data_IF_597290241291
#
_entry.id   IF_597290241291
#
_cell.length_a   1.000
_cell.length_b   1.000
_cell.length_c   1.000
_cell.angle_alpha   90.00
_cell.angle_beta   90.00
_cell.angle_gamma   90.00
#
_symmetry.space_group_name_H-M   'P 1'
#
loop_
_entity.id
_entity.type
_entity.pdbx_description
1 polymer ?
#
# COMPACT_ATOMS: atom_id res chain seq x y z
N UNK A 1 -9.15 -4.32 2.19
CA UNK A 1 -9.13 -5.48 1.83
C UNK A 1 -10.27 -6.69 2.64
N UNK A 2 -10.38 -5.86 3.62
CA UNK A 2 -11.88 -6.53 4.90
C UNK A 2 -12.49 -7.51 4.50
N UNK A 3 -13.18 -7.40 3.32
CA UNK A 3 -14.45 -7.74 2.59
C UNK A 3 -13.85 -9.17 2.22
N UNK A 4 -12.24 -9.30 1.68
CA UNK A 4 -12.15 -10.77 1.25
C UNK A 4 -11.71 -11.84 2.27
N UNK A 5 -11.34 -10.94 3.39
CA UNK A 5 -11.34 -12.10 4.31
C UNK A 5 -12.53 -12.06 4.96
N UNK A 6 -13.66 -11.49 5.25
CA UNK A 6 -15.05 -11.87 5.27
C UNK A 6 -15.62 -12.54 4.70
N UNK A 7 -15.48 -12.78 3.13
CA UNK A 7 -16.00 -13.65 2.31
C UNK A 7 -15.11 -15.24 2.38
N UNK A 8 -14.19 -14.72 2.74
CA UNK A 8 -13.17 -15.90 2.97
C UNK A 8 -12.46 -15.97 1.42
N UNK A 9 -12.41 -15.59 0.52
CA UNK A 9 -11.96 -15.39 -1.10
C UNK A 9 -10.46 -15.46 -1.02
N UNK A 10 -10.47 -16.81 -1.70
CA UNK A 10 -9.23 -17.44 -2.60
C UNK A 10 -8.47 -16.47 -2.93
N UNK A 11 -7.34 -16.78 -3.72
CA UNK A 11 -6.45 -15.65 -4.31
C UNK A 11 -6.55 -15.18 -5.35
N UNK A 12 -7.37 -16.35 -5.94
CA UNK A 12 -8.01 -16.16 -7.68
C UNK A 12 -8.73 -15.45 -7.67
N UNK A 13 -9.62 -15.53 -6.99
CA UNK A 13 -11.02 -14.56 -6.85
C UNK A 13 -10.52 -13.04 -6.44
N UNK A 14 -9.88 -12.63 -5.62
CA UNK A 14 -9.20 -11.64 -5.40
C UNK A 14 -8.20 -10.76 -6.37
N UNK A 15 -7.67 -11.52 -7.20
CA UNK A 15 -6.56 -11.06 -8.52
C UNK A 15 -7.91 -10.93 -9.14
N UNK A 16 -8.81 -11.65 -9.36
CA UNK A 16 -9.93 -11.24 -10.52
C UNK A 16 -10.68 -10.16 -10.35
N UNK A 17 -11.14 -10.15 -8.84
CA UNK A 17 -11.59 -8.83 -8.63
C UNK A 17 -10.40 -7.40 -8.36
N UNK A 18 -9.57 -7.45 -8.03
CA UNK A 18 -8.18 -6.15 -8.22
C UNK A 18 -7.96 -6.11 -9.57
N UNK A 19 -7.96 -7.05 -10.83
CA UNK A 19 -7.97 -6.64 -12.29
C UNK A 19 -9.42 -5.73 -12.36
N UNK A 20 -10.60 -6.04 -11.96
CA UNK A 20 -11.78 -5.88 -12.16
C UNK A 20 -11.97 -3.89 -12.20
N UNK A 21 -11.31 -3.72 -10.92
CA UNK A 21 -11.43 -2.72 -10.06
C UNK A 21 -10.66 -1.62 -11.14
N UNK A 22 -9.42 -2.10 -11.94
CA UNK A 22 -8.97 -1.23 -13.04
C UNK A 22 -9.15 -0.19 -13.95
N UNK A 23 -8.94 0.56 -14.62
CA UNK A 23 -9.06 1.32 -15.57
C UNK A 23 -8.14 1.96 -16.14
N UNK A 24 -8.52 2.18 -17.39
CA UNK A 24 -7.49 2.80 -18.37
C UNK A 24 -6.07 2.28 -18.21
N UNK A 25 -5.10 3.22 -18.27
CA UNK A 25 -3.58 2.86 -18.46
C UNK A 25 -3.10 1.44 -17.49
N UNK A 26 -3.95 1.92 -15.89
CA UNK A 26 -3.86 0.60 -15.60
C UNK A 26 -4.09 -1.07 -15.25
N UNK A 27 -5.42 -0.90 -16.40
CA UNK A 27 -5.90 -1.84 -16.55
C UNK A 27 -5.13 -2.76 -18.08
N UNK A 28 -4.43 -1.75 -19.22
CA UNK A 28 -3.98 -2.62 -20.02
C UNK A 28 -2.25 -2.70 -19.53
N UNK A 29 -2.13 -1.98 -18.26
CA UNK A 29 -1.05 -2.62 -18.18
C UNK A 29 -1.13 -4.14 -17.33
N UNK A 30 -1.94 -3.95 -16.46
CA UNK A 30 -2.18 -5.22 -15.44
C UNK A 30 -2.22 -6.33 -16.63
N UNK A 31 -3.15 -6.17 -17.71
CA UNK A 31 -3.37 -7.42 -18.43
C UNK A 31 -2.01 -7.67 -19.09
N UNK A 32 -1.48 -6.84 -19.77
CA UNK A 32 0.49 -7.32 -20.19
C UNK A 32 1.40 -8.17 -18.84
N UNK A 33 1.21 -7.33 -17.54
CA UNK A 33 1.75 -8.08 -16.74
C UNK A 33 1.22 -9.68 -16.62
N UNK A 34 0.06 -9.91 -16.34
CA UNK A 34 -0.52 -10.89 -15.78
C UNK A 34 -0.54 -12.05 -16.57
N UNK A 35 -0.38 -11.57 -18.17
CA UNK A 35 0.33 -12.84 -19.54
C UNK A 35 1.40 -13.26 -19.24
N UNK A 36 2.58 -12.15 -18.75
CA UNK A 36 3.60 -12.60 -18.51
C UNK A 36 4.24 -13.28 -16.94
N UNK A 37 3.20 -12.91 -16.13
CA UNK A 37 3.53 -13.64 -14.44
C UNK A 37 2.73 -15.11 -14.87
N UNK A 38 1.67 -14.99 -15.61
CA UNK A 38 0.98 -16.65 -15.72
C UNK A 38 1.63 -17.54 -16.65
N UNK A 39 3.06 -17.05 -17.32
CA UNK A 39 3.84 -17.81 -18.31
C UNK A 39 4.68 -19.53 -17.47
N UNK A 40 4.06 -20.07 -18.22
CA UNK A 40 4.63 -21.71 -17.69
C UNK A 40 3.26 -22.14 -16.43
N UNK A 41 2.28 -21.74 -16.71
CA UNK A 41 1.24 -22.30 -15.82
C UNK A 41 1.04 -21.43 -14.18
N UNK A 42 1.83 -20.53 -14.06
CA UNK A 42 2.00 -20.13 -12.57
C UNK A 42 0.74 -19.50 -12.16
N UNK A 43 0.34 -19.75 -11.03
CA UNK A 43 -0.71 -19.19 -10.61
C UNK A 43 -0.27 -17.46 -9.41
N UNK A 44 -1.15 -16.87 -10.19
CA UNK A 44 -0.98 -15.53 -9.13
C UNK A 44 -1.67 -15.42 -8.37
N UNK A 45 -0.59 -15.28 -6.70
CA UNK A 45 -1.59 -14.63 -5.49
C UNK A 45 -1.51 -13.22 -5.15
N UNK A 46 -2.69 -12.91 -4.42
CA UNK A 46 -3.04 -11.63 -4.50
C UNK A 46 -1.80 -10.78 -3.82
N UNK A 47 -1.00 -11.07 -2.99
CA UNK A 47 0.27 -11.00 -2.65
C UNK A 47 1.03 -10.52 -3.93
N UNK A 48 1.43 -10.98 -4.92
CA UNK A 48 1.74 -10.86 -6.02
C UNK A 48 1.71 -9.96 -6.79
N UNK A 49 0.33 -9.87 -7.10
CA UNK A 49 -0.73 -8.73 -7.37
C UNK A 49 -0.15 -7.21 -6.84
N UNK A 50 -0.37 -7.58 -5.93
CA UNK A 50 -0.19 -6.00 -5.12
C UNK A 50 1.08 -5.51 -4.90
N UNK A 51 2.42 -6.61 -5.04
CA UNK A 51 3.61 -6.12 -5.00
C UNK A 51 3.88 -5.77 -6.58
N UNK A 52 3.21 -6.55 -7.50
CA UNK A 52 3.49 -5.82 -8.91
C UNK A 52 2.71 -4.33 -8.88
N UNK A 53 1.98 -3.69 -8.87
CA UNK A 53 0.97 -2.84 -8.52
C UNK A 53 1.66 -2.37 -7.86
N UNK A 54 2.09 -2.07 -6.82
CA UNK A 54 2.77 -1.41 -6.29
C UNK A 54 4.28 -0.74 -6.36
N UNK A 55 5.18 -1.85 -7.09
CA UNK A 55 6.15 -1.45 -7.46
C UNK A 55 5.83 -0.66 -9.04
N UNK A 56 5.18 -0.53 -9.72
CA UNK A 56 4.91 0.07 -10.76
C UNK A 56 4.10 1.56 -10.53
N UNK A 57 3.04 1.98 -9.58
CA UNK A 57 2.36 2.64 -9.38
C UNK A 57 2.65 3.23 -7.91
N UNK A 58 3.53 2.95 -7.69
CA UNK A 58 3.97 3.67 -5.93
C UNK A 58 5.49 3.22 -5.77
N UNK A 59 6.12 3.79 -6.47
CA UNK A 59 7.68 3.65 -6.65
C UNK A 59 8.57 4.16 -5.29
N UNK A 60 9.57 3.53 -5.14
CA UNK A 60 11.00 3.90 -3.82
C UNK A 60 10.89 5.35 -3.79
N UNK A 61 10.70 6.28 -5.06
CA UNK A 61 11.15 7.78 -4.12
C UNK A 61 9.66 8.22 -4.02
N UNK A 62 8.39 8.08 -4.36
CA UNK A 62 7.44 8.53 -3.51
C UNK A 62 7.17 7.73 -2.24
N UNK A 63 7.75 6.87 -2.00
CA UNK A 63 7.88 5.82 -0.85
C UNK A 63 8.71 7.17 0.35
N UNK A 64 9.53 6.99 -0.36
CA UNK A 64 11.11 7.74 0.46
C UNK A 64 10.35 9.52 0.66
N UNK A 65 9.59 9.78 -0.35
CA UNK A 65 8.85 11.43 -0.16
C UNK A 65 7.83 10.99 1.00
N UNK A 66 7.11 10.15 0.95
CA UNK A 66 6.38 9.81 2.44
C UNK A 66 7.00 9.58 3.79
N UNK A 67 8.15 9.58 3.89
CA UNK A 67 8.88 8.53 4.84
C UNK A 67 9.80 10.24 5.54
N UNK A 68 9.66 11.28 4.02
CA UNK A 68 10.79 12.64 4.21
C UNK A 68 9.45 13.33 4.85
N UNK A 69 8.26 13.13 4.78
CA UNK A 69 7.26 13.75 5.20
C UNK A 69 6.68 13.65 6.08
N UNK A 70 6.69 12.17 6.73
CA UNK A 70 6.77 11.85 8.07
C UNK A 70 7.99 12.44 9.10
N UNK A 71 9.28 12.42 8.64
CA UNK A 71 10.20 12.79 9.33
C UNK A 71 10.06 14.68 9.47
N UNK A 72 9.86 14.90 9.03
CA UNK A 72 9.65 16.39 8.67
C UNK A 72 8.21 17.11 9.73
N UNK A 73 7.12 16.25 9.97
CA UNK A 73 6.23 16.31 10.27
C UNK A 73 6.10 17.11 11.72
N UNK A 74 5.25 18.39 11.69
CA UNK A 74 5.39 19.03 13.05
C UNK A 74 4.33 19.78 12.73
N UNK A 75 3.78 19.73 13.86
CA UNK A 75 2.14 20.21 14.64
C UNK A 75 2.26 21.63 13.72
N UNK A 76 2.98 22.47 14.07
CA UNK A 76 2.79 23.88 13.53
C UNK A 76 1.60 24.63 13.76
N UNK A 77 0.92 25.36 12.78
CA UNK A 77 -0.67 25.49 13.39
C UNK A 77 -1.60 25.15 13.05
N UNK A 78 -1.37 23.26 12.59
CA UNK A 78 -2.35 21.92 12.97
C UNK A 78 -3.10 22.14 14.18
N UNK A 79 -4.64 21.77 14.63
CA UNK A 79 -5.00 21.06 15.55
C UNK A 79 -4.21 19.74 15.37
N UNK A 80 -4.23 19.64 17.26
CA UNK A 80 -3.76 18.27 17.78
C UNK A 80 -4.72 17.43 16.91
N UNK A 81 -5.68 17.11 16.81
CA UNK A 81 -6.77 16.31 15.89
C UNK A 81 -6.14 16.32 14.34
N UNK A 82 -5.93 17.10 13.95
CA UNK A 82 -5.50 17.06 12.06
C UNK A 82 -3.89 16.84 11.99
N UNK A 83 -3.13 16.76 13.18
CA UNK A 83 -1.90 16.34 13.66
C UNK A 83 -1.45 14.99 13.17
N UNK A 84 -2.37 14.35 14.15
CA UNK A 84 -2.80 13.11 14.33
C UNK A 84 -3.31 12.15 13.56
N UNK A 85 -4.15 12.69 13.00
CA UNK A 85 -4.57 12.17 11.25
C UNK A 85 -3.73 12.33 10.50
N UNK A 86 -2.34 13.07 9.72
CA UNK A 86 -1.90 13.08 9.50
C UNK A 86 -0.56 12.43 9.66
N UNK A 87 -0.29 12.35 11.08
CA UNK A 87 0.96 11.10 11.61
C UNK A 87 0.40 9.75 11.85
N UNK A 88 -1.10 9.02 11.56
CA UNK A 88 -1.33 7.87 11.70
C UNK A 88 -1.50 7.50 9.89
N UNK A 89 -1.31 8.38 9.11
CA UNK A 89 -1.59 8.09 7.83
C UNK A 89 0.04 8.06 7.02
N UNK A 90 0.75 8.84 7.83
CA UNK A 90 2.13 8.94 6.82
C UNK A 90 2.96 7.56 8.10
N UNK A 91 2.60 7.25 9.20
CA UNK A 91 3.52 6.59 10.06
C UNK A 91 3.76 5.06 9.28
N UNK A 92 2.20 4.68 8.43
CA UNK A 92 2.27 3.65 7.78
C UNK A 92 3.55 2.99 6.43
N UNK A 93 4.19 4.23 6.33
CA UNK A 93 5.47 4.38 5.30
C UNK A 93 6.71 4.17 5.72
N UNK A 94 6.79 4.31 7.61
CA UNK A 94 8.03 4.53 7.82
C UNK A 94 7.94 3.52 8.91
N UNK A 95 8.00 1.97 8.97
CA UNK A 95 7.82 0.98 9.67
C UNK A 95 9.04 0.74 10.97
N UNK A 96 10.21 1.35 10.92
CA UNK A 96 10.70 1.69 11.80
C UNK A 96 10.26 2.78 13.39
N UNK A 97 9.13 3.29 13.15
CA UNK A 97 8.13 3.64 13.77
C UNK A 97 7.09 3.25 14.27
N UNK A 98 7.30 2.15 13.92
CA UNK A 98 5.23 1.19 13.95
C UNK A 98 6.07 -0.21 14.77
N UNK A 99 7.20 -0.25 15.82
CA UNK A 99 7.47 -1.00 16.56
C UNK A 99 6.74 -0.06 17.73
N UNK A 100 7.01 -1.10 19.24
CA UNK A 100 6.47 -0.85 20.64
C UNK A 100 7.41 0.02 21.03
N UNK A 101 8.61 -0.14 20.92
CA UNK A 101 9.62 0.80 21.68
C UNK A 101 9.29 2.16 21.03
N UNK A 102 8.88 2.36 19.69
CA UNK A 102 8.58 3.85 18.85
C UNK A 102 7.86 4.72 19.26
N UNK A 103 6.51 3.87 20.24
CA UNK A 103 5.29 4.58 20.87
C UNK A 103 5.60 5.85 22.04
N UNK A 104 6.61 5.11 22.60
CA UNK A 104 7.65 5.88 24.21
C UNK A 104 8.12 7.15 23.31
N UNK A 105 8.42 7.12 22.22
CA UNK A 105 9.40 8.76 21.58
C UNK A 105 8.25 9.17 20.89
N UNK A 106 6.85 9.09 20.38
CA UNK A 106 5.77 10.01 19.94
C UNK A 106 5.12 11.18 21.03
N UNK A 107 5.83 11.22 22.39
CA UNK A 107 5.62 12.10 23.58
C UNK A 107 6.68 13.03 23.50
N UNK A 108 6.91 13.93 22.75
CA UNK A 108 7.67 14.76 23.33
C UNK A 108 7.40 15.88 22.60
#
# INVERSE_FOLDING_TARGET
ERIFGAMRCLDEHRVLSGGYVLHDEVDHWWGNAKQRLEAGGAFITWARFKREFLTKYFPADERNRKVIEFMELKQGSMSVSEYAAKFEDLCCFAPHYNTLEAEEDKCV
#
